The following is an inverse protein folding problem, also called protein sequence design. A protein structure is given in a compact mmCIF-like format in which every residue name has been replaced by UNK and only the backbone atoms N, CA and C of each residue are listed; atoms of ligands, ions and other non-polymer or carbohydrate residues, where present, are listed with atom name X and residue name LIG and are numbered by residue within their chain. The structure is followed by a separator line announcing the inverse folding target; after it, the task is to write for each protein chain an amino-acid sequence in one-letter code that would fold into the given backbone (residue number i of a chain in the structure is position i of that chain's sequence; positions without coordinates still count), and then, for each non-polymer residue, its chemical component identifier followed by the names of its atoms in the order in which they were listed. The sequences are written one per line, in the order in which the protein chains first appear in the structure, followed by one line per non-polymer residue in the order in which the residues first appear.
data_IF_159331831628
#
_entry.id   IF_159331831628
#
_cell.length_a   1.000
_cell.length_b   1.000
_cell.length_c   1.000
_cell.angle_alpha   90.00
_cell.angle_beta   90.00
_cell.angle_gamma   90.00
#
_symmetry.space_group_name_H-M   'P 1'
#
loop_
_entity.id
_entity.type
_entity.pdbx_description
1 polymer ?
#
# COMPACT_ATOMS: atom_id res chain seq x y z
N UNK A 1 -6.60 10.48 19.67
CA UNK A 1 -5.94 11.92 18.81
C UNK A 1 -5.98 10.91 17.09
N UNK A 2 -6.67 11.75 16.47
CA UNK A 2 -7.26 11.53 15.06
C UNK A 2 -6.84 11.38 14.31
N UNK A 3 -5.34 12.63 14.30
CA UNK A 3 -4.78 12.97 13.03
C UNK A 3 -3.97 12.14 12.45
N UNK A 4 -3.80 11.38 11.52
CA UNK A 4 -3.00 10.58 11.01
C UNK A 4 -2.74 11.38 9.50
N UNK A 5 -1.20 10.96 8.95
CA UNK A 5 -0.82 11.57 8.12
C UNK A 5 -1.66 11.20 7.20
N UNK A 6 -1.90 11.97 6.11
CA UNK A 6 -2.22 11.44 5.41
C UNK A 6 -1.96 10.40 3.79
N UNK A 7 -0.39 10.14 3.98
CA UNK A 7 0.53 9.33 3.49
C UNK A 7 -0.19 7.76 4.34
N UNK A 8 -0.72 7.49 5.31
CA UNK A 8 -1.32 6.47 6.35
C UNK A 8 -2.36 6.12 6.17
N UNK A 9 -2.88 6.38 5.21
CA UNK A 9 -4.56 6.47 4.85
C UNK A 9 -4.90 4.86 4.05
N UNK A 10 -3.65 4.68 3.36
CA UNK A 10 -3.76 3.63 2.78
C UNK A 10 -3.07 2.28 3.19
N UNK A 11 -2.54 2.52 5.18
CA UNK A 11 -2.58 1.51 5.36
C UNK A 11 -2.93 0.80 6.53
N UNK A 12 -2.92 -0.68 6.57
CA UNK A 12 -3.31 -1.22 7.38
C UNK A 12 -2.58 -1.93 8.48
N UNK A 13 -3.39 -2.41 9.85
CA UNK A 13 -2.80 -2.43 11.02
C UNK A 13 -1.38 -3.35 10.77
N UNK A 14 -1.56 -4.24 10.19
CA UNK A 14 -0.43 -4.95 9.69
C UNK A 14 0.99 -4.75 9.30
N UNK A 15 0.71 -3.47 8.63
CA UNK A 15 1.76 -2.90 7.31
C UNK A 15 2.08 -1.95 8.44
N UNK A 16 1.28 -1.29 9.74
CA UNK A 16 1.93 -0.28 10.55
C UNK A 16 2.65 -1.26 11.93
N UNK A 17 2.57 -2.56 12.08
CA UNK A 17 3.40 -3.23 12.45
C UNK A 17 4.81 -3.95 11.62
N UNK A 18 4.64 -3.98 10.43
CA UNK A 18 6.16 -4.20 9.66
C UNK A 18 6.63 -2.80 10.03
N UNK A 19 5.89 -1.63 9.55
CA UNK A 19 6.65 -0.16 9.97
C UNK A 19 7.58 -0.48 11.08
N UNK A 20 6.74 -0.33 12.00
CA UNK A 20 7.73 -0.80 13.41
C UNK A 20 8.56 -1.73 14.35
N UNK A 21 8.49 -2.86 13.22
CA UNK A 21 9.48 -4.07 13.57
C UNK A 21 10.72 -3.70 12.52
N UNK A 22 10.29 -2.83 11.25
CA UNK A 22 11.80 -2.40 10.50
C UNK A 22 12.41 -1.20 11.27
N UNK A 23 11.64 -0.62 12.19
CA UNK A 23 12.53 0.21 12.71
C UNK A 23 13.18 0.04 13.89
N UNK A 24 12.26 -0.76 14.41
CA UNK A 24 13.54 -1.67 15.70
C UNK A 24 14.38 -2.63 15.24
N UNK A 25 14.45 -3.07 14.20
CA UNK A 25 15.45 -3.50 13.58
C UNK A 25 16.75 -2.97 12.70
N UNK A 26 16.72 -1.32 12.63
CA UNK A 26 17.48 -0.49 12.02
C UNK A 26 17.06 -0.59 10.51
N UNK A 27 16.10 -1.08 10.25
CA UNK A 27 16.30 -1.57 8.89
C UNK A 27 16.86 -2.74 7.96
N UNK A 28 17.33 -3.48 8.80
CA UNK A 28 17.40 -4.79 8.33
C UNK A 28 16.37 -6.20 8.06
N UNK A 29 16.53 -6.17 6.66
CA UNK A 29 15.60 -7.00 6.37
C UNK A 29 15.90 -8.32 6.81
N UNK A 30 17.49 -8.60 6.77
CA UNK A 30 17.65 -10.10 6.95
C UNK A 30 17.21 -10.29 8.36
N UNK A 31 17.55 -9.51 9.13
CA UNK A 31 16.47 -9.73 10.97
C UNK A 31 15.13 -10.15 10.37
N UNK A 32 14.71 -8.89 9.65
CA UNK A 32 13.05 -8.89 9.75
C UNK A 32 12.61 -10.21 9.10
N UNK A 33 13.44 -10.84 8.16
CA UNK A 33 13.28 -12.41 7.34
C UNK A 33 13.17 -13.49 8.36
N UNK A 34 14.09 -13.26 9.14
CA UNK A 34 14.36 -13.75 10.49
C UNK A 34 12.76 -13.95 11.46
N UNK A 35 12.94 -12.84 12.14
CA UNK A 35 11.77 -12.63 13.01
C UNK A 35 10.04 -13.34 12.10
N UNK A 36 10.02 -13.26 10.98
CA UNK A 36 8.62 -13.14 10.11
C UNK A 36 8.53 -14.89 9.96
N UNK A 37 9.82 -15.68 9.85
CA UNK A 37 9.98 -16.84 9.41
C UNK A 37 9.91 -17.39 8.13
N UNK A 38 10.14 -16.54 6.77
CA UNK A 38 10.81 -15.91 5.25
C UNK A 38 12.12 -15.86 5.14
N UNK A 39 11.89 -16.22 3.98
CA UNK A 39 12.94 -15.62 3.09
C UNK A 39 13.25 -14.06 2.97
N UNK A 40 14.36 -14.05 2.39
CA UNK A 40 15.21 -12.41 2.40
C UNK A 40 14.20 -11.54 1.19
N UNK A 41 13.80 -12.62 -0.03
CA UNK A 41 13.22 -11.83 -0.88
C UNK A 41 11.55 -11.98 -0.72
N UNK A 42 11.27 -12.62 0.20
CA UNK A 42 9.58 -12.12 0.74
C UNK A 42 9.01 -11.20 1.53
N UNK A 43 10.12 -10.98 2.18
CA UNK A 43 10.00 -9.86 3.18
C UNK A 43 10.33 -8.17 2.16
N UNK A 44 11.38 -8.06 0.93
CA UNK A 44 12.11 -7.34 0.33
C UNK A 44 10.70 -7.03 -0.56
N UNK A 45 9.85 -8.18 -0.98
CA UNK A 45 8.37 -8.25 -1.89
C UNK A 45 7.68 -6.82 -1.10
N UNK A 46 7.63 -7.39 0.32
CA UNK A 46 6.46 -7.02 1.32
C UNK A 46 7.33 -5.27 1.70
N UNK A 47 8.25 -4.97 1.45
CA UNK A 47 8.80 -3.77 2.05
C UNK A 47 7.95 -2.34 0.42
N UNK A 48 8.71 -3.24 -0.72
CA UNK A 48 8.22 -2.76 -2.16
C UNK A 48 6.71 -2.37 -2.20
N UNK A 49 5.64 -2.87 -1.93
CA UNK A 49 4.44 -3.19 -1.55
C UNK A 49 3.85 -1.73 -0.57
N UNK A 50 4.84 -2.04 0.55
CA UNK A 50 4.54 -1.15 1.64
C UNK A 50 4.72 0.24 0.93
N UNK A 51 6.28 0.34 0.78
CA UNK A 51 6.53 1.63 -0.40
C UNK A 51 5.75 2.37 -1.14
N UNK A 52 5.05 1.58 -1.85
CA UNK A 52 3.91 1.59 -2.81
C UNK A 52 2.50 2.35 -2.36
N UNK A 53 1.83 1.46 -1.39
CA UNK A 53 1.23 1.79 -0.19
C UNK A 53 1.28 3.39 0.35
N UNK A 54 2.45 3.86 0.54
CA UNK A 54 2.61 4.59 1.47
C UNK A 54 2.48 5.92 0.07
N UNK A 55 3.07 5.74 -1.52
CA UNK A 55 2.95 6.64 -2.54
C UNK A 55 1.75 6.78 -2.88
N UNK A 56 0.66 6.27 -2.69
CA UNK A 56 -0.88 5.99 -3.20
C UNK A 56 -1.42 6.94 -1.87
N UNK A 57 -0.71 6.50 -0.37
CA UNK A 57 -1.48 7.80 -0.06
C UNK A 57 -1.22 9.17 -0.15
N UNK A 58 -0.07 9.77 -0.65
CA UNK A 58 0.40 10.72 -0.69
C UNK A 58 -0.27 11.46 -1.86
N UNK A 59 -0.24 10.73 -2.90
CA UNK A 59 -1.14 10.83 -4.22
C UNK A 59 -2.35 11.16 -4.28
N UNK A 60 -3.08 10.52 -3.47
CA UNK A 60 -4.41 10.09 -3.36
C UNK A 60 -5.13 11.31 -2.28
N UNK A 61 -5.28 12.28 -2.11
CA UNK A 61 -5.62 12.87 -1.13
C UNK A 61 -7.46 13.60 -1.37
N UNK A 62 -7.76 13.14 -2.66
CA UNK A 62 -9.13 13.71 -3.03
C UNK A 62 -9.78 12.81 -3.70
N UNK A 63 -9.63 11.83 -3.72
CA UNK A 63 -10.09 10.79 -4.30
C UNK A 63 -10.15 9.33 -3.75
N UNK A 64 -10.95 9.03 -2.83
CA UNK A 64 -10.76 7.31 -2.06
C UNK A 64 -11.45 6.15 -2.95
N UNK A 65 -12.02 6.14 -3.83
CA UNK A 65 -12.23 5.50 -5.05
C UNK A 65 -10.60 4.81 -5.20
N UNK A 66 -10.42 5.85 -6.26
CA UNK A 66 -8.94 5.95 -6.86
C UNK A 66 -8.05 5.29 -5.71
N UNK A 67 -8.10 5.59 -4.64
CA UNK A 67 -7.13 5.01 -3.92
C UNK A 67 -7.08 3.83 -2.90
N UNK A 68 -8.38 3.16 -3.23
CA UNK A 68 -9.04 2.20 -3.14
C UNK A 68 -8.56 0.65 -3.76
N UNK A 69 -8.99 1.37 -5.32
CA UNK A 69 -8.55 0.28 -6.43
C UNK A 69 -7.05 0.22 -6.55
N UNK A 70 -6.50 1.25 -6.86
CA UNK A 70 -5.09 1.25 -6.72
C UNK A 70 -4.52 0.05 -5.37
N UNK A 71 -4.93 0.43 -4.16
CA UNK A 71 -4.71 0.08 -3.21
C UNK A 71 -4.51 -2.03 -2.99
N UNK A 72 -5.90 -2.05 -3.65
CA UNK A 72 -6.45 -3.27 -3.58
C UNK A 72 -5.39 -4.20 -5.06
N UNK A 73 -5.36 -3.15 -5.88
CA UNK A 73 -4.23 -3.97 -6.94
C UNK A 73 -2.64 -3.92 -6.22
N UNK A 74 -1.99 -3.10 -5.41
CA UNK A 74 -0.91 -3.35 -4.78
C UNK A 74 -0.77 -4.71 -3.79
N UNK A 75 -1.70 -4.96 -3.38
CA UNK A 75 -1.95 -6.45 -2.26
C UNK A 75 -2.43 -7.45 -3.20
N UNK A 76 -2.52 -7.15 -5.11
CA UNK A 76 -2.89 -8.82 -5.58
C UNK A 76 -4.22 -8.72 -5.08
N UNK A 77 -5.44 -7.88 -4.73
CA UNK A 77 -6.64 -8.48 -4.62
C UNK A 77 -6.84 -8.28 -5.99
N UNK A 78 -6.34 -7.45 -6.79
CA UNK A 78 -7.14 -7.26 -7.89
C UNK A 78 -6.05 -7.07 -8.94
N UNK A 79 -6.02 -7.94 -9.94
CA UNK A 79 -5.28 -7.86 -11.23
C UNK A 79 -5.14 -6.63 -11.99
N UNK A 80 -3.71 -6.14 -12.27
CA UNK A 80 -3.70 -4.55 -12.87
C UNK A 80 -4.66 -4.76 -14.64
N UNK A 81 -4.93 -5.36 -15.27
CA UNK A 81 -6.17 -5.13 -15.84
C UNK A 81 -7.26 -4.34 -15.62
N UNK A 82 -7.68 -5.52 -14.56
CA UNK A 82 -9.37 -5.30 -13.91
C UNK A 82 -9.03 -3.53 -13.38
N UNK A 83 -7.60 -3.42 -12.81
CA UNK A 83 -7.82 -1.95 -11.72
C UNK A 83 -7.57 -0.80 -12.63
N UNK A 84 -6.88 -1.18 -14.07
CA UNK A 84 -6.94 -0.14 -15.26
C UNK A 84 -8.28 0.29 -15.40
N UNK A 85 -9.16 -0.56 -16.05
CA UNK A 85 -10.45 -0.66 -16.55
C UNK A 85 -11.41 0.03 -15.77
N UNK A 86 -11.13 -0.45 -14.27
CA UNK A 86 -11.76 0.65 -13.30
C UNK A 86 -12.02 1.48 -13.53
N UNK A 87 -10.47 1.59 -13.17
CA UNK A 87 -10.09 3.41 -12.68
C UNK A 87 -10.81 4.40 -14.12
N UNK A 88 -10.42 3.93 -15.47
CA UNK A 88 -10.86 4.12 -16.79
C UNK A 88 -12.15 4.72 -16.76
N UNK A 89 -12.83 3.75 -16.51
CA UNK A 89 -14.44 3.87 -16.45
C UNK A 89 -15.21 5.08 -15.07
N UNK A 90 -14.43 4.96 -14.10
CA UNK A 90 -14.80 5.80 -13.10
C UNK A 90 -14.49 7.05 -13.16
N UNK A 91 -13.41 7.48 -14.63
CA UNK A 91 -13.20 8.52 -14.62
C UNK A 91 -13.53 9.37 -15.68
N UNK A 92 -14.07 8.50 -16.53
CA UNK A 92 -15.43 8.83 -17.54
C UNK A 92 -16.70 8.95 -16.69
N UNK A 93 -16.97 8.26 -16.19
CA UNK A 93 -18.11 9.23 -14.99
C UNK A 93 -18.07 10.16 -14.46
N UNK A 94 -17.15 10.56 -13.99
CA UNK A 94 -16.72 11.77 -13.39
C UNK A 94 -16.81 12.96 -14.37
N UNK A 95 -16.17 12.48 -15.90
CA UNK A 95 -15.93 13.82 -16.51
C UNK A 95 -17.48 13.83 -17.13
N UNK A 96 -18.64 13.08 -16.77
CA UNK A 96 -19.39 13.50 -17.54
C UNK A 96 -20.68 13.68 -16.54
N UNK A 97 -20.03 14.06 -15.41
CA UNK A 97 -21.18 14.88 -14.36
C UNK A 97 -20.34 16.02 -14.03
#
# INVERSE_FOLDING_TARGET
MDMVPTWMAALEDEDGTFIKKFILASGSLKEMAAQYGVSYPTVRLRLDRLIQKIRLGEESRSDPYEALVKRLAVDDRLDFDTAKLLLSEYRKTKEES
#
